data_IF_814385792684
#
_entry.id   IF_814385792684
#
_cell.length_a   1.000
_cell.length_b   1.000
_cell.length_c   1.000
_cell.angle_alpha   90.00
_cell.angle_beta   90.00
_cell.angle_gamma   90.00
#
_symmetry.space_group_name_H-M   'P 1'
#
loop_
_entity.id
_entity.type
_entity.pdbx_description
1 polymer ?
#
# COMPACT_ATOMS: atom_id res chain seq x y z
N UNK A 1 25.99 -2.09 -18.10
CA UNK A 1 24.68 -1.45 -18.29
C UNK A 1 24.24 -0.65 -19.14
N UNK A 2 23.48 -0.54 -20.03
CA UNK A 2 22.86 -0.06 -21.07
C UNK A 2 21.97 1.36 -20.35
N UNK A 3 22.55 2.73 -20.79
CA UNK A 3 21.77 3.56 -19.83
C UNK A 3 20.63 3.68 -20.36
N UNK A 4 20.23 3.93 -21.55
CA UNK A 4 19.16 3.63 -22.36
C UNK A 4 18.04 2.96 -21.50
N UNK A 5 17.96 1.29 -21.28
CA UNK A 5 17.48 0.95 -20.66
C UNK A 5 16.43 1.46 -19.46
N UNK A 6 17.96 1.35 -18.51
CA UNK A 6 16.91 2.24 -17.25
C UNK A 6 16.44 3.66 -17.13
N UNK A 7 16.54 4.38 -18.26
CA UNK A 7 15.56 5.27 -18.63
C UNK A 7 14.48 5.03 -18.99
N UNK A 8 14.43 3.60 -19.90
CA UNK A 8 13.01 3.13 -20.14
C UNK A 8 12.32 2.31 -19.03
N UNK A 9 13.10 1.87 -18.27
CA UNK A 9 12.25 1.02 -16.61
C UNK A 9 11.93 2.74 -16.07
N UNK A 10 12.52 3.57 -15.74
CA UNK A 10 12.25 5.04 -14.63
C UNK A 10 11.23 5.42 -15.61
N UNK A 11 10.96 5.56 -17.19
CA UNK A 11 9.64 6.36 -17.53
C UNK A 11 8.53 4.91 -16.94
N UNK A 12 8.77 3.81 -17.25
CA UNK A 12 7.88 2.79 -17.26
C UNK A 12 6.95 2.97 -15.46
N UNK A 13 8.07 3.25 -14.75
CA UNK A 13 7.62 3.19 -13.27
C UNK A 13 7.07 4.46 -12.93
N UNK A 14 7.33 5.35 -13.60
CA UNK A 14 6.86 6.70 -13.51
C UNK A 14 5.14 7.32 -13.90
N UNK A 15 5.03 6.10 -15.01
CA UNK A 15 3.83 5.81 -16.09
C UNK A 15 2.98 5.21 -14.73
N UNK A 16 3.14 4.76 -13.59
CA UNK A 16 1.99 4.33 -12.47
C UNK A 16 2.17 5.49 -11.72
N UNK A 17 1.07 5.97 -11.31
CA UNK A 17 0.61 6.94 -10.22
C UNK A 17 0.68 6.06 -9.17
N UNK A 18 1.72 5.93 -8.38
CA UNK A 18 1.76 5.44 -6.95
C UNK A 18 1.45 6.41 -5.87
N UNK A 19 -0.30 6.31 -5.67
CA UNK A 19 -0.40 7.25 -5.00
C UNK A 19 -0.20 7.31 -3.16
N UNK A 20 0.63 8.36 -2.79
CA UNK A 20 1.07 8.20 -1.66
C UNK A 20 0.30 7.45 -0.35
N UNK A 21 1.37 6.78 0.10
CA UNK A 21 0.48 5.66 1.11
C UNK A 21 0.50 6.44 2.27
N UNK A 22 -0.75 5.83 2.65
CA UNK A 22 -0.81 6.58 4.24
C UNK A 22 0.26 6.16 5.22
N UNK A 23 0.38 6.82 5.88
CA UNK A 23 1.82 6.36 7.41
C UNK A 23 0.39 5.77 8.20
N UNK A 24 -0.30 5.36 8.26
CA UNK A 24 -1.51 4.94 9.09
C UNK A 24 -1.53 3.10 9.41
N UNK A 25 -0.51 2.64 8.43
CA UNK A 25 -0.51 1.24 9.05
C UNK A 25 1.14 0.69 9.75
N UNK A 26 1.67 1.63 10.25
CA UNK A 26 2.91 1.36 11.50
C UNK A 26 2.22 1.15 12.81
N UNK A 27 0.83 1.43 13.24
CA UNK A 27 0.36 1.52 14.34
C UNK A 27 -0.30 0.50 15.08
N UNK A 28 -0.67 -0.46 14.47
CA UNK A 28 -1.12 -1.44 15.02
C UNK A 28 -0.28 -3.05 15.31
N UNK A 29 0.89 -2.92 16.31
CA UNK A 29 0.90 -4.23 16.89
C UNK A 29 0.51 -3.71 18.38
N UNK A 30 -0.47 -4.25 18.32
CA UNK A 30 -1.26 -4.57 20.22
C UNK A 30 -2.12 -5.46 20.13
N UNK A 31 -2.00 -6.27 21.51
CA UNK A 31 -3.12 -7.46 21.05
C UNK A 31 -3.32 -9.08 20.99
N UNK A 32 -2.57 -9.87 21.53
CA UNK A 32 -2.73 -11.01 21.71
C UNK A 32 -1.98 -11.51 22.73
N UNK A 33 -2.67 -11.44 24.35
CA UNK A 33 -2.13 -12.65 25.26
C UNK A 33 -1.76 -14.05 25.03
N UNK A 34 -0.91 -14.60 25.77
CA UNK A 34 -0.78 -16.22 25.98
C UNK A 34 0.48 -16.06 26.95
N UNK A 35 -0.43 -16.02 28.61
CA UNK A 35 0.21 -16.35 29.63
C UNK A 35 0.28 -17.82 29.99
N UNK A 36 1.61 -18.08 30.57
CA UNK A 36 1.49 -19.32 31.40
C UNK A 36 2.89 -19.97 32.20
N UNK A 37 3.11 -19.26 32.86
CA UNK A 37 3.93 -19.69 34.25
C UNK A 37 3.63 -20.95 34.94
N UNK A 38 4.54 -21.45 35.79
CA UNK A 38 6.06 -21.03 36.04
C UNK A 38 6.53 -22.70 36.34
N UNK A 39 7.58 -22.82 36.53
CA UNK A 39 8.39 -23.78 37.65
C UNK A 39 9.31 -24.56 37.37
N UNK A 40 10.93 -24.28 38.11
CA UNK A 40 11.92 -24.86 38.03
C UNK A 40 12.92 -24.04 37.57
N UNK A 41 13.53 -23.02 38.36
CA UNK A 41 13.97 -23.12 39.98
C UNK A 41 15.31 -23.16 39.95
N UNK A 42 16.69 -22.58 39.95
CA UNK A 42 17.93 -22.96 40.19
C UNK A 42 18.37 -21.19 40.14
N UNK A 43 18.25 -20.49 41.52
CA UNK A 43 19.17 -18.92 41.34
C UNK A 43 20.06 -19.56 42.39
N UNK A 44 21.24 -19.26 40.94
CA UNK A 44 22.91 -19.03 42.01
C UNK A 44 23.00 -18.01 41.93
N UNK A 45 23.39 -17.27 42.54
CA UNK A 45 23.38 -16.09 43.64
C UNK A 45 24.57 -15.92 43.43
N UNK A 46 25.36 -15.09 42.49
CA UNK A 46 26.50 -14.53 42.06
C UNK A 46 27.20 -13.73 44.26
N UNK A 47 27.67 -14.42 44.50
CA UNK A 47 28.61 -13.55 45.39
C UNK A 47 30.28 -13.00 45.37
N UNK A 48 30.15 -12.01 44.00
CA UNK A 48 31.25 -11.55 43.86
C UNK A 48 32.01 -10.69 45.26
N UNK A 49 32.61 -11.18 46.32
CA UNK A 49 33.19 -10.56 47.23
C UNK A 49 34.56 -9.92 46.43
N UNK A 50 34.27 -8.32 46.09
CA UNK A 50 35.23 -7.07 45.87
C UNK A 50 36.06 -7.13 47.64
N UNK A 51 37.32 -7.98 47.59
CA UNK A 51 38.30 -7.40 48.54
C UNK A 51 38.89 -6.13 48.07
N UNK A 52 38.33 -5.09 48.90
CA UNK A 52 38.64 -3.52 48.81
C UNK A 52 38.92 -3.47 50.58
N UNK A 53 40.13 -3.74 50.81
CA UNK A 53 41.00 -2.76 51.81
C UNK A 53 39.88 -2.08 52.98
N UNK A 54 40.14 -2.56 54.12
CA UNK A 54 40.14 -2.11 55.50
C UNK A 54 40.52 -2.40 56.21
N UNK A 55 42.03 -1.83 57.10
CA UNK A 55 42.86 -2.09 57.78
C UNK A 55 41.93 -1.54 58.72
N UNK A 56 42.04 -2.26 59.95
CA UNK A 56 41.25 -1.90 61.35
C UNK A 56 42.80 -2.00 62.22
N UNK A 57 43.29 -0.71 62.73
CA UNK A 57 44.22 -0.96 64.08
C UNK A 57 43.91 -1.54 65.28
N UNK A 58 44.57 -2.60 64.84
CA UNK A 58 44.05 -3.74 66.14
C UNK A 58 45.38 -2.93 67.53
N UNK A 59 44.99 -2.82 68.57
CA UNK A 59 45.45 -1.74 69.60
C UNK A 59 45.87 -3.57 70.52
N UNK A 60 46.90 -4.03 69.99
CA UNK A 60 47.26 -5.14 70.86
C UNK A 60 48.71 -4.38 71.59
N UNK A 61 48.02 -3.93 72.64
CA UNK A 61 49.34 -3.89 73.64
C UNK A 61 49.58 -5.48 73.94
N UNK A 62 50.93 -5.86 73.38
CA UNK A 62 51.92 -7.35 73.34
C UNK A 62 52.84 -6.85 74.62
N UNK A 63 53.00 -7.18 75.99
CA UNK A 63 54.02 -7.08 76.68
C UNK A 63 55.27 -7.22 76.01
N UNK A 64 56.17 -6.12 76.44
CA UNK A 64 57.72 -6.41 76.32
C UNK A 64 58.13 -7.51 76.66
N UNK A 65 58.11 -8.88 76.33
CA UNK A 65 58.70 -10.20 77.10
C UNK A 65 60.13 -9.84 76.64
N UNK A 66 60.80 -8.97 77.42
CA UNK A 66 62.08 -8.89 77.54
C UNK A 66 62.90 -10.27 76.67
N UNK A 67 63.25 -10.66 75.70
CA UNK A 67 63.75 -11.60 75.23
C UNK A 67 65.36 -11.11 75.12
N UNK A 68 66.10 -11.19 76.06
CA UNK A 68 67.66 -11.21 75.90
C UNK A 68 68.31 -11.60 74.49
N UNK A 69 68.30 -10.56 73.29
CA UNK A 69 68.60 -11.03 72.13
C UNK A 69 70.05 -11.16 72.44
N UNK A 70 70.67 -12.36 72.42
CA UNK A 70 72.13 -12.68 72.30
C UNK A 70 72.68 -11.99 71.23
N UNK A 71 73.22 -10.67 71.58
CA UNK A 71 73.68 -9.77 70.29
C UNK A 71 74.82 -10.87 69.43
N UNK A 72 74.54 -11.56 68.66
CA UNK A 72 74.66 -11.80 67.51
C UNK A 72 75.14 -10.20 66.83
N UNK A 73 77.21 -10.35 67.01
CA UNK A 73 77.22 -9.34 66.53
C UNK A 73 77.02 -9.34 64.96
N UNK A 74 76.12 -8.95 64.42
CA UNK A 74 75.72 -9.06 62.88
C UNK A 74 76.33 -7.02 62.75
N UNK A 75 77.38 -7.59 62.01
CA UNK A 75 78.37 -6.41 61.32
C UNK A 75 77.39 -5.82 61.05
N UNK A 76 77.59 -4.13 60.58
CA UNK A 76 76.65 -2.92 60.32
C UNK A 76 76.27 -3.80 58.83
N UNK A 77 77.09 -3.91 57.97
CA UNK A 77 77.15 -4.84 56.78
C UNK A 77 76.85 -5.96 56.31
N UNK A 78 76.27 -6.37 57.85
CA UNK A 78 75.14 -7.53 57.16
C UNK A 78 73.59 -7.52 57.48
N UNK A 79 73.57 -6.58 58.20
CA UNK A 79 72.30 -5.28 58.42
C UNK A 79 71.76 -4.96 57.03
N UNK A 80 73.28 -4.20 56.45
CA UNK A 80 72.70 -3.37 54.84
C UNK A 80 72.46 -5.01 54.53
N UNK A 81 73.33 -5.90 53.66
CA UNK A 81 72.88 -6.79 52.74
C UNK A 81 71.52 -7.04 52.87
N UNK A 82 71.02 -7.83 54.10
CA UNK A 82 69.57 -7.99 54.28
C UNK A 82 68.51 -6.84 54.29
N UNK A 83 68.77 -5.68 54.33
CA UNK A 83 68.06 -4.75 53.98
C UNK A 83 67.74 -4.50 52.10
N UNK A 84 69.15 -4.79 51.57
CA UNK A 84 69.47 -4.67 50.29
C UNK A 84 68.78 -5.74 49.83
N UNK A 85 68.55 -7.15 49.86
CA UNK A 85 67.95 -7.93 49.66
C UNK A 85 66.62 -8.08 50.15
N UNK A 86 66.17 -7.57 50.92
CA UNK A 86 64.46 -7.10 50.87
C UNK A 86 63.62 -6.07 50.06
N UNK A 87 64.50 -4.86 50.07
CA UNK A 87 64.32 -4.15 48.78
C UNK A 87 64.67 -4.42 47.28
N UNK A 88 65.08 -5.20 47.27
CA UNK A 88 65.25 -6.44 45.87
C UNK A 88 63.38 -7.12 45.40
N UNK A 89 63.62 -8.15 46.79
CA UNK A 89 62.17 -8.63 47.13
C UNK A 89 61.08 -7.52 46.54
N UNK A 90 61.09 -6.71 46.94
CA UNK A 90 59.71 -5.44 46.96
C UNK A 90 60.10 -5.35 45.74
N UNK A 91 60.99 -4.88 44.97
CA UNK A 91 60.77 -4.56 43.60
C UNK A 91 61.17 -5.52 42.28
N UNK A 92 60.96 -6.54 42.91
CA UNK A 92 60.71 -8.19 41.81
C UNK A 92 59.25 -8.49 41.88
N UNK A 93 58.52 -8.01 42.96
CA UNK A 93 56.67 -8.17 43.35
C UNK A 93 56.18 -7.17 42.85
N UNK A 94 57.03 -6.10 42.86
CA UNK A 94 55.88 -4.38 42.78
C UNK A 94 56.47 -4.99 41.06
N UNK A 95 57.32 -5.17 40.57
CA UNK A 95 57.55 -5.46 39.03
C UNK A 95 57.07 -6.33 37.92
N UNK A 96 56.39 -7.74 38.87
CA UNK A 96 55.69 -8.68 38.07
C UNK A 96 54.45 -8.15 38.73
N UNK A 97 53.51 -7.59 39.26
CA UNK A 97 52.31 -7.12 39.84
C UNK A 97 52.53 -6.05 38.62
N UNK A 98 53.64 -4.95 37.98
CA UNK A 98 53.26 -3.81 36.91
C UNK A 98 52.94 -4.87 35.51
N UNK A 99 53.69 -5.86 35.05
CA UNK A 99 53.93 -6.60 34.05
C UNK A 99 52.64 -7.65 34.06
N UNK A 100 52.14 -7.83 35.25
CA UNK A 100 50.53 -8.34 35.13
C UNK A 100 49.55 -7.38 34.54
N UNK A 101 49.35 -6.32 35.34
CA UNK A 101 48.38 -5.22 34.82
C UNK A 101 48.43 -4.90 33.47
N UNK A 102 49.84 -4.48 32.84
CA UNK A 102 49.66 -3.78 31.48
C UNK A 102 49.88 -5.24 30.86
N UNK A 103 49.45 -6.63 31.37
CA UNK A 103 49.70 -7.11 30.21
C UNK A 103 47.60 -7.91 30.24
N UNK A 104 47.47 -7.44 31.28
CA UNK A 104 45.80 -6.99 31.38
C UNK A 104 44.87 -6.54 30.76
N UNK A 105 45.53 -5.04 30.56
CA UNK A 105 45.19 -3.92 30.12
C UNK A 105 45.26 -4.35 28.41
N UNK A 106 46.46 -4.39 28.14
CA UNK A 106 46.34 -5.36 26.31
C UNK A 106 45.46 -5.92 26.30
N UNK A 107 45.38 -7.11 26.81
CA UNK A 107 44.12 -8.15 26.46
C UNK A 107 42.94 -7.82 26.79
N UNK A 108 42.61 -6.83 27.60
CA UNK A 108 41.10 -5.60 27.78
C UNK A 108 41.09 -4.88 26.40
N UNK A 109 42.02 -4.29 25.68
CA UNK A 109 42.30 -3.98 24.82
C UNK A 109 41.79 -4.26 23.45
N UNK A 110 42.41 -5.56 23.25
CA UNK A 110 42.41 -6.44 22.11
C UNK A 110 41.10 -7.14 22.33
N UNK A 111 40.76 -7.45 23.25
CA UNK A 111 38.98 -7.72 23.72
C UNK A 111 37.89 -6.91 23.17
N UNK A 112 38.52 -5.83 23.62
CA UNK A 112 37.19 -4.92 23.30
C UNK A 112 37.48 -4.32 22.18
N UNK A 113 38.10 -4.54 21.02
CA UNK A 113 38.81 -4.36 19.97
C UNK A 113 37.60 -5.15 19.35
N UNK A 114 38.33 -6.70 19.53
CA UNK A 114 37.44 -7.84 18.74
C UNK A 114 35.60 -7.45 19.06
N UNK A 115 35.37 -7.28 20.24
CA UNK A 115 33.64 -7.11 20.51
C UNK A 115 33.38 -6.00 19.93
N UNK A 116 34.07 -5.04 19.67
CA UNK A 116 33.54 -3.56 18.38
C UNK A 116 33.76 -4.02 17.06
N UNK A 117 35.08 -4.82 16.67
CA UNK A 117 34.27 -5.46 15.37
C UNK A 117 33.50 -6.50 14.79
N UNK A 118 33.27 -7.34 16.39
CA UNK A 118 31.53 -8.53 15.96
C UNK A 118 30.57 -7.45 15.99
N UNK A 119 30.32 -6.89 17.17
CA UNK A 119 29.51 -5.82 17.01
C UNK A 119 29.01 -4.94 15.80
N UNK A 120 30.17 -4.42 15.06
CA UNK A 120 29.76 -3.80 13.71
C UNK A 120 29.18 -4.70 12.79
N UNK A 121 29.53 -5.84 13.08
CA UNK A 121 29.95 -6.85 11.87
C UNK A 121 28.06 -7.18 11.94
N UNK A 122 27.57 -7.29 13.21
CA UNK A 122 26.61 -7.81 13.16
C UNK A 122 25.32 -6.78 12.68
N UNK A 123 25.51 -5.18 13.05
CA UNK A 123 24.93 -4.24 12.76
C UNK A 123 25.06 -3.95 11.32
N UNK A 124 26.30 -4.43 10.51
CA UNK A 124 25.83 -4.24 9.40
C UNK A 124 25.23 -5.19 8.14
N UNK A 125 25.37 -6.35 9.00
CA UNK A 125 24.32 -7.81 8.53
C UNK A 125 22.90 -7.37 9.04
N UNK A 126 22.21 -6.86 9.68
CA UNK A 126 21.28 -6.44 10.17
C UNK A 126 20.79 -4.89 8.92
N UNK A 127 21.74 -4.02 8.86
CA UNK A 127 21.52 -3.08 8.16
C UNK A 127 20.89 -3.82 6.71
N UNK A 128 21.96 -4.47 5.94
CA UNK A 128 22.08 -5.52 5.04
C UNK A 128 20.69 -5.94 4.62
N UNK A 129 20.17 -6.68 5.53
CA UNK A 129 18.85 -7.55 5.68
C UNK A 129 17.82 -6.66 5.39
N UNK A 130 17.99 -5.63 5.90
CA UNK A 130 16.45 -4.53 6.16
C UNK A 130 16.78 -3.58 4.45
N UNK A 131 17.94 -3.57 4.27
CA UNK A 131 17.66 -2.69 2.82
C UNK A 131 17.13 -3.61 1.70
N UNK A 132 17.66 -4.91 1.99
CA UNK A 132 16.97 -6.13 0.92
C UNK A 132 15.22 -6.18 1.49
N UNK A 133 14.85 -6.09 2.65
CA UNK A 133 13.96 -6.21 3.28
C UNK A 133 12.90 -5.11 2.72
N UNK A 134 13.45 -3.88 2.02
CA UNK A 134 12.40 -3.28 1.60
C UNK A 134 11.99 -3.01 0.22
N UNK A 135 13.00 -3.27 -1.05
CA UNK A 135 12.51 -3.71 -2.10
C UNK A 135 11.54 -5.24 -1.87
N UNK A 136 11.73 -6.40 -1.24
CA UNK A 136 10.56 -7.12 -1.05
C UNK A 136 9.36 -6.64 -0.99
N UNK A 137 9.33 -6.07 0.04
CA UNK A 137 7.98 -5.40 0.19
C UNK A 137 7.43 -5.02 -0.81
N UNK A 138 8.20 -3.85 -1.47
CA UNK A 138 7.64 -2.93 -2.89
C UNK A 138 7.48 -3.69 -3.70
N UNK A 139 7.95 -4.94 -4.08
CA UNK A 139 7.75 -6.37 -5.37
C UNK A 139 6.31 -6.79 -4.99
N UNK A 140 6.31 -6.58 -3.35
CA UNK A 140 5.09 -7.97 -3.17
C UNK A 140 4.04 -7.14 -2.99
N UNK A 141 4.23 -5.79 -2.77
CA UNK A 141 2.68 -5.17 -2.77
C UNK A 141 2.77 -4.48 -4.53
N UNK A 142 3.37 -4.34 -5.23
CA UNK A 142 3.14 -4.31 -6.96
C UNK A 142 2.83 -5.37 -7.57
N UNK A 143 2.92 -6.67 -6.77
CA UNK A 143 2.56 -7.81 -7.95
C UNK A 143 1.02 -8.28 -6.66
N UNK A 144 0.34 -8.18 -5.69
CA UNK A 144 -0.66 -7.88 -5.48
C UNK A 144 -1.80 -6.89 -6.27
N UNK A 145 -1.19 -5.60 -6.05
CA UNK A 145 -2.01 -4.39 -7.05
C UNK A 145 -1.96 -4.97 -8.12
N UNK A 146 -1.33 -5.59 -8.91
CA UNK A 146 -1.17 -6.09 -10.51
C UNK A 146 -2.33 -7.53 -10.28
N UNK A 147 -1.93 -8.56 -9.27
CA UNK A 147 -3.22 -9.02 -9.41
C UNK A 147 -4.47 -8.57 -9.62
N UNK A 148 -4.79 -7.67 -7.89
CA UNK A 148 -6.01 -7.08 -8.21
C UNK A 148 -7.05 -6.54 -10.04
N UNK A 149 -5.80 -6.06 -10.17
CA UNK A 149 -6.34 -5.47 -11.55
C UNK A 149 -6.35 -6.19 -12.61
N UNK A 150 -5.99 -7.32 -12.65
CA UNK A 150 -6.05 -8.52 -13.13
C UNK A 150 -7.67 -9.11 -13.05
N UNK A 151 -8.33 -9.20 -11.64
CA UNK A 151 -8.95 -10.00 -11.41
C UNK A 151 -9.99 -9.61 -12.11
N UNK A 152 -10.10 -8.09 -11.67
CA UNK A 152 -11.28 -6.74 -11.82
C UNK A 152 -11.41 -7.06 -13.56
N UNK A 153 -10.27 -6.97 -13.99
CA UNK A 153 -10.15 -6.88 -15.96
C UNK A 153 -10.74 -8.50 -16.24
N UNK A 154 -10.72 -9.54 -15.83
CA UNK A 154 -10.73 -10.55 -15.69
C UNK A 154 -12.31 -11.00 -15.52
N UNK A 155 -12.89 -10.40 -14.70
CA UNK A 155 -14.34 -10.30 -14.24
C UNK A 155 -15.46 -9.46 -15.46
N UNK A 156 -14.54 -8.45 -15.69
CA UNK A 156 -14.79 -7.37 -16.80
C UNK A 156 -15.36 -8.22 -18.25
N UNK A 157 -14.39 -8.97 -18.71
CA UNK A 157 -13.82 -9.47 -20.11
C UNK A 157 -14.93 -10.60 -19.65
N UNK A 158 -15.34 -11.41 -18.54
CA UNK A 158 -16.51 -12.83 -18.65
C UNK A 158 -17.87 -12.06 -19.08
N UNK A 159 -18.03 -10.72 -18.15
CA UNK A 159 -19.37 -10.44 -18.78
C UNK A 159 -19.36 -9.79 -19.99
N UNK A 160 -18.45 -8.92 -20.58
CA UNK A 160 -18.78 -8.79 -21.67
C UNK A 160 -18.68 -9.80 -23.01
N UNK A 161 -17.58 -10.77 -22.54
CA UNK A 161 -17.97 -12.44 -23.61
C UNK A 161 -19.36 -12.61 -23.59
N UNK A 162 -20.19 -12.97 -22.50
CA UNK A 162 -21.69 -12.80 -21.39
C UNK A 162 -22.46 -12.20 -22.83
N UNK A 163 -22.52 -10.65 -22.63
CA UNK A 163 -23.44 -9.75 -23.38
C UNK A 163 -23.05 -9.79 -25.09
N UNK A 164 -22.12 -9.86 -25.48
CA UNK A 164 -21.57 -10.55 -26.89
C UNK A 164 -22.04 -11.83 -27.27
N UNK A 165 -22.68 -12.83 -26.50
CA UNK A 165 -23.01 -13.94 -26.87
C UNK A 165 -24.46 -14.04 -26.66
N UNK A 166 -25.09 -13.30 -25.86
CA UNK A 166 -26.40 -12.84 -25.89
C UNK A 166 -26.76 -12.08 -27.40
N UNK A 167 -25.85 -10.92 -27.75
CA UNK A 167 -26.41 -10.32 -28.85
C UNK A 167 -26.02 -11.12 -29.79
N UNK A 168 -25.04 -11.73 -30.05
CA UNK A 168 -24.61 -12.46 -31.33
C UNK A 168 -26.02 -13.32 -31.35
N UNK A 169 -26.85 -14.32 -30.57
CA UNK A 169 -27.48 -15.03 -30.30
C UNK A 169 -29.02 -14.32 -31.08
N UNK A 170 -29.57 -13.27 -30.40
CA UNK A 170 -30.22 -12.34 -30.99
C UNK A 170 -30.38 -12.12 -32.34
N UNK A 171 -28.67 -11.47 -33.17
CA UNK A 171 -28.51 -11.55 -34.29
C UNK A 171 -28.64 -12.98 -34.88
N UNK A 172 -28.02 -13.71 -34.43
CA UNK A 172 -28.61 -15.11 -35.68
C UNK A 172 -30.43 -15.40 -35.60
N UNK A 173 -30.61 -15.34 -34.57
CA UNK A 173 -32.51 -15.38 -34.52
C UNK A 173 -33.39 -14.48 -35.76
N UNK A 174 -32.94 -12.67 -35.18
CA UNK A 174 -33.78 -11.67 -36.30
C UNK A 174 -33.29 -12.34 -37.63
N UNK A 175 -31.64 -12.80 -37.96
CA UNK A 175 -31.37 -13.23 -39.08
C UNK A 175 -32.08 -14.18 -39.84
N UNK A 176 -32.25 -14.79 -38.86
CA UNK A 176 -32.75 -16.50 -39.06
C UNK A 176 -34.45 -16.19 -39.46
N UNK A 177 -35.01 -15.15 -39.16
CA UNK A 177 -36.47 -15.01 -39.02
C UNK A 177 -36.59 -14.11 -40.52
N UNK A 178 -35.44 -13.45 -40.75
CA UNK A 178 -35.68 -12.26 -42.14
C UNK A 178 -35.24 -13.34 -43.04
N UNK A 179 -34.24 -14.30 -43.40
CA UNK A 179 -34.14 -15.45 -43.89
C UNK A 179 -35.18 -16.25 -43.64
N UNK A 180 -36.32 -16.87 -43.32
CA UNK A 180 -36.81 -17.76 -43.21
C UNK A 180 -38.26 -17.19 -43.91
N UNK A 181 -38.60 -15.35 -43.84
CA UNK A 181 -39.45 -14.42 -44.69
C UNK A 181 -38.83 -14.48 -46.11
N UNK A 182 -37.94 -13.87 -46.45
CA UNK A 182 -37.36 -14.29 -47.36
C UNK A 182 -37.98 -15.24 -48.63
N UNK A 183 -37.17 -16.75 -47.87
CA UNK A 183 -37.32 -18.18 -48.77
C UNK A 183 -39.17 -18.47 -48.73
N UNK A 184 -39.75 -18.00 -47.36
CA UNK A 184 -40.70 -18.30 -47.54
C UNK A 184 -42.24 -17.30 -49.13
N UNK A 185 -41.03 -16.03 -48.91
CA UNK A 185 -41.49 -15.11 -49.36
C UNK A 185 -41.11 -15.83 -51.46
N UNK A 186 -40.51 -16.27 -51.52
CA UNK A 186 -39.81 -16.81 -52.95
C UNK A 186 -40.66 -18.03 -53.41
N UNK A 187 -41.03 -18.87 -52.65
CA UNK A 187 -41.31 -19.96 -52.16
C UNK A 187 -42.69 -19.63 -53.05
N UNK A 188 -43.90 -18.30 -52.48
CA UNK A 188 -45.08 -18.73 -52.78
C UNK A 188 -45.43 -17.68 -54.07
N UNK A 189 -44.44 -17.18 -54.30
CA UNK A 189 -44.64 -16.40 -56.12
C UNK A 189 -45.08 -18.16 -57.12
N UNK A 190 -44.53 -18.91 -57.03
CA UNK A 190 -44.30 -20.38 -57.89
C UNK A 190 -45.22 -21.47 -57.82
N UNK A 191 -46.46 -21.19 -57.09
CA UNK A 191 -47.12 -22.41 -56.86
C UNK A 191 -48.54 -21.54 -57.24
N UNK A 192 -48.60 -21.68 -58.31
CA UNK A 192 -50.18 -20.80 -59.01
C UNK A 192 -51.58 -21.34 -58.29
N UNK A 193 -52.64 -20.43 -58.40
CA UNK A 193 -54.31 -20.71 -58.10
C UNK A 193 -54.30 -21.78 -56.74
N UNK A 194 -54.12 -21.29 -55.51
CA UNK A 194 -55.51 -21.81 -54.81
C UNK A 194 -55.53 -20.59 -53.47
N UNK A 195 -57.34 -20.41 -53.40
CA UNK A 195 -57.30 -19.16 -52.87
C UNK A 195 -57.54 -19.35 -51.59
N UNK A 196 -56.31 -20.17 -50.74
CA UNK A 196 -57.00 -20.23 -49.01
C UNK A 196 -55.70 -20.54 -48.31
N UNK A 197 -55.84 -19.70 -47.27
CA UNK A 197 -55.08 -19.60 -45.60
C UNK A 197 -53.67 -19.82 -46.29
N UNK A 198 -53.14 -18.19 -45.37
CA UNK A 198 -51.93 -18.10 -44.75
C UNK A 198 -52.05 -16.17 -44.47
N UNK A 199 -52.71 -16.37 -43.27
CA UNK A 199 -52.27 -16.16 -42.26
C UNK A 199 -51.71 -13.43 -42.55
N UNK A 200 -51.55 -13.69 -43.40
CA UNK A 200 -51.18 -12.02 -43.25
C UNK A 200 -52.47 -11.48 -43.39
N UNK A 201 -52.75 -10.69 -42.33
CA UNK A 201 -53.70 -9.71 -42.39
C UNK A 201 -53.13 -8.06 -43.23
N UNK A 202 -52.89 -8.25 -44.58
CA UNK A 202 -53.74 -6.97 -44.65
C UNK A 202 -54.70 -6.57 -44.66
N UNK A 203 -54.93 -6.09 -44.14
CA UNK A 203 -55.89 -5.10 -43.88
C UNK A 203 -56.55 -4.39 -45.16
N UNK A 204 -57.49 -5.27 -45.36
CA UNK A 204 -58.43 -4.62 -46.69
C UNK A 204 -59.02 -3.82 -46.71
N UNK A 205 -58.02 -2.86 -47.09
CA UNK A 205 -58.35 -1.62 -47.34
C UNK A 205 -59.46 -1.49 -48.52
N UNK A 206 -60.58 -0.77 -47.82
CA UNK A 206 -61.52 -0.82 -49.31
C UNK A 206 -61.62 0.57 -49.64
N UNK A 207 -61.95 1.18 -51.00
CA UNK A 207 -61.94 2.60 -51.50
C UNK A 207 -62.45 3.05 -50.57
N UNK A 208 -63.22 2.93 -49.55
CA UNK A 208 -63.92 3.96 -48.60
C UNK A 208 -63.28 4.14 -47.55
N UNK A 209 -62.34 3.50 -47.02
CA UNK A 209 -61.48 3.36 -45.80
C UNK A 209 -60.76 4.53 -46.32
N UNK A 210 -59.82 4.51 -47.48
CA UNK A 210 -58.80 5.48 -47.85
C UNK A 210 -59.36 6.44 -47.99
N UNK A 211 -60.77 7.32 -48.52
CA UNK A 211 -61.31 8.38 -48.34
C UNK A 211 -61.61 8.64 -47.38
N UNK A 212 -61.73 7.78 -45.87
CA UNK A 212 -61.70 8.43 -44.66
C UNK A 212 -61.30 9.11 -43.94
N UNK A 213 -59.00 8.10 -44.15
CA UNK A 213 -58.02 8.46 -43.92
C UNK A 213 -57.78 9.60 -44.38
N UNK A 214 -57.93 10.20 -45.42
CA UNK A 214 -57.81 11.10 -46.58
C UNK A 214 -58.25 12.43 -45.83
N UNK A 215 -59.88 12.40 -45.48
CA UNK A 215 -60.82 13.19 -45.17
C UNK A 215 -59.59 13.20 -43.71
N UNK A 216 -59.63 12.59 -42.45
CA UNK A 216 -59.21 12.43 -41.42
C UNK A 216 -57.26 13.49 -41.55
N UNK A 217 -57.06 13.49 -42.71
CA UNK A 217 -54.92 13.88 -42.53
C UNK A 217 -55.67 15.23 -43.09
N UNK A 218 -56.31 15.30 -43.99
CA UNK A 218 -56.90 16.94 -44.45
C UNK A 218 -57.04 17.94 -43.80
N UNK A 219 -57.88 16.69 -42.82
CA UNK A 219 -58.47 17.90 -40.84
C UNK A 219 -57.59 17.93 -40.21
N UNK A 220 -56.41 17.20 -40.19
CA UNK A 220 -55.42 17.28 -38.89
C UNK A 220 -54.41 18.54 -39.88
N UNK A 221 -54.16 18.21 -41.26
CA UNK A 221 -53.35 19.52 -42.13
C UNK A 221 -54.04 20.92 -41.99
N UNK A 222 -55.20 21.04 -41.88
CA UNK A 222 -55.99 22.48 -41.65
C UNK A 222 -55.81 22.69 -40.12
N UNK A 223 -56.36 22.05 -38.84
CA UNK A 223 -55.65 22.06 -38.31
C UNK A 223 -54.03 22.54 -37.41
N UNK A 224 -53.29 21.88 -38.23
CA UNK A 224 -51.91 22.35 -37.84
C UNK A 224 -51.49 23.61 -38.77
N UNK A 225 -52.36 24.08 -40.25
CA UNK A 225 -51.86 24.91 -40.53
C UNK A 225 -52.77 26.56 -40.16
N UNK A 226 -53.86 26.16 -39.41
CA UNK A 226 -54.56 26.96 -38.63
C UNK A 226 -53.66 27.50 -37.23
N UNK A 227 -52.69 26.58 -36.65
CA UNK A 227 -51.99 26.57 -35.37
C UNK A 227 -50.70 27.42 -36.09
N UNK A 228 -50.04 26.51 -37.22
CA UNK A 228 -49.06 27.72 -37.55
C UNK A 228 -49.36 29.16 -37.70
N UNK A 229 -50.65 29.67 -38.39
CA UNK A 229 -50.72 31.07 -38.72
C UNK A 229 -51.09 31.51 -37.46
N UNK A 230 -51.38 30.83 -36.32
CA UNK A 230 -52.00 31.57 -35.02
C UNK A 230 -50.18 31.64 -34.55
N UNK A 231 -49.26 30.63 -34.68
CA UNK A 231 -47.46 31.20 -34.52
C UNK A 231 -47.35 32.65 -35.16
N UNK A 232 -47.72 32.52 -36.67
CA UNK A 232 -47.00 33.49 -37.41
C UNK A 232 -47.92 34.88 -36.84
N UNK A 233 -49.33 34.90 -36.78
CA UNK A 233 -49.46 35.93 -36.00
C UNK A 233 -49.32 36.58 -34.89
N UNK A 234 -48.86 35.49 -34.06
CA UNK A 234 -47.71 35.72 -32.35
C UNK A 234 -46.16 36.31 -32.99
N UNK A 235 -46.16 36.72 -34.26
CA UNK A 235 -44.74 36.49 -34.51
C UNK A 235 -43.62 35.94 -33.92
N UNK A 236 -44.16 34.50 -33.66
CA UNK A 236 -42.86 33.43 -33.60
C UNK A 236 -42.24 32.85 -34.48
N UNK A 237 -42.12 32.75 -35.69
CA UNK A 237 -41.44 32.83 -36.80
C UNK A 237 -40.48 33.67 -37.25
N UNK A 238 -41.01 35.22 -36.76
CA UNK A 238 -39.99 36.12 -36.92
C UNK A 238 -38.50 36.11 -35.60
N UNK A 239 -38.88 35.45 -34.61
CA UNK A 239 -37.68 34.71 -33.60
C UNK A 239 -36.67 34.22 -34.50
N UNK A 240 -35.25 34.83 -34.95
CA UNK A 240 -34.20 33.66 -34.37
C UNK A 240 -33.89 32.56 -33.75
N UNK A 241 -33.83 31.70 -34.54
CA UNK A 241 -33.17 29.94 -34.10
C UNK A 241 -32.56 30.08 -33.13
N UNK A 242 -31.65 31.22 -32.45
CA UNK A 242 -31.04 30.89 -31.20
C UNK A 242 -31.49 31.84 -30.11
N UNK A 243 -32.99 32.56 -29.93
CA UNK A 243 -33.68 32.98 -28.78
C UNK A 243 -34.17 31.79 -28.03
N UNK A 244 -33.74 30.70 -27.62
CA UNK A 244 -33.97 29.83 -26.54
C UNK A 244 -32.84 29.23 -25.64
N UNK A 245 -31.84 30.37 -25.77
CA UNK A 245 -31.24 30.39 -24.64
C UNK A 245 -30.97 31.83 -24.04
N UNK A 246 -32.27 32.47 -23.56
CA UNK A 246 -32.46 33.36 -22.65
C UNK A 246 -32.25 33.25 -21.12
N UNK A 247 -31.44 32.77 -20.41
CA UNK A 247 -31.43 32.60 -19.38
C UNK A 247 -32.23 33.50 -18.77
N UNK A 248 -33.10 33.07 -18.60
CA UNK A 248 -34.61 34.07 -17.74
C UNK A 248 -34.16 34.07 -16.19
N UNK A 249 -33.72 35.81 -15.48
CA UNK A 249 -33.60 35.67 -14.54
C UNK A 249 -34.89 35.98 -13.66
N UNK A 250 -35.07 35.53 -12.92
CA UNK A 250 -36.67 35.74 -11.88
C UNK A 250 -35.98 36.50 -10.59
N UNK A 251 -36.80 38.16 -10.85
CA UNK A 251 -36.73 38.85 -9.28
C UNK A 251 -38.12 38.86 -8.65
N UNK A 252 -37.65 39.36 -7.54
CA UNK A 252 -38.95 39.22 -6.62
C UNK A 252 -38.63 40.95 -6.48
N UNK A 253 -40.10 41.37 -6.24
CA UNK A 253 -40.41 42.92 -6.13
C UNK A 253 -41.71 42.80 -5.01
N UNK A 254 -41.35 42.59 -3.86
CA UNK A 254 -42.52 43.03 -2.80
C UNK A 254 -43.60 41.59 -2.91
N UNK A 255 -44.20 41.99 -3.63
CA UNK A 255 -45.85 40.91 -4.33
C UNK A 255 -45.83 40.39 -5.45
N UNK A 256 -45.17 41.09 -6.99
CA UNK A 256 -45.41 40.30 -7.91
C UNK A 256 -44.15 40.90 -8.38
N UNK A 257 -43.25 39.42 -8.93
CA UNK A 257 -41.80 39.19 -9.80
C UNK A 257 -42.36 39.65 -11.07
N UNK A 258 -41.50 40.34 -11.92
CA UNK A 258 -41.51 40.35 -13.28
C UNK A 258 -40.13 39.98 -13.97
N UNK A 259 -40.42 39.02 -14.95
CA UNK A 259 -39.33 38.45 -15.58
C UNK A 259 -38.79 39.60 -16.51
N UNK A 260 -37.32 39.68 -16.48
CA UNK A 260 -36.50 40.34 -17.65
C UNK A 260 -35.89 39.96 -18.20
N UNK A 261 -35.82 40.04 -19.60
CA UNK A 261 -35.16 39.94 -20.66
C UNK A 261 -33.61 40.39 -20.03
N UNK A 262 -32.50 39.65 -20.14
CA UNK A 262 -30.99 39.99 -20.43
C UNK A 262 -30.67 39.62 -21.55
N UNK A 263 -30.35 40.98 -22.81
CA UNK A 263 -29.39 40.57 -23.94
C UNK A 263 -28.72 41.13 -23.98
#
# INVERSE_FOLDING_TARGET
MDAAFLEEVACFLDAFDVPALPTAFLDAEDGLLGTEEPSGGSEAVVATAFASDGAIPSDQKKEKTKRREAKRDVTPSAREIQKAKDRKRRNEHRERQKLEREALQRQVGELSVELNEVQRAKENEEKEADDLMLPILAWKTIAMQQRDVRLASEVQQRQLQTAVGVRAALIKELGGLVRKRLIGGELAENRGSDESSFGHKRVRLEPADTAIFEAYLQGLNTAYAQTDEVFRACGMDAMPDDAINTEQTWKPDGQTGCFQFVM
#
